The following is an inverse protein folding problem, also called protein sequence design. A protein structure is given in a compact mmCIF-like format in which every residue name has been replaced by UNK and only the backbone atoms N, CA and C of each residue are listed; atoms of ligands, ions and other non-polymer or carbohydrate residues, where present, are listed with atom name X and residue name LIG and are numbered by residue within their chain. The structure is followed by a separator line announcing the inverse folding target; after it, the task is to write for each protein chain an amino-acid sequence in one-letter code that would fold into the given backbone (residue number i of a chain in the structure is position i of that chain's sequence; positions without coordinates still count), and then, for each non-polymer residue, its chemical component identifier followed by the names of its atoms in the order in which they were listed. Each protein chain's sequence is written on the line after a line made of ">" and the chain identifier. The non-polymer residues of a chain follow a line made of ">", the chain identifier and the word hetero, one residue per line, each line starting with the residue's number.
data_IF_317046025672
#
_entry.id   IF_317046025672
#
_cell.length_a   1.000
_cell.length_b   1.000
_cell.length_c   1.000
_cell.angle_alpha   90.00
_cell.angle_beta   90.00
_cell.angle_gamma   90.00
#
_symmetry.space_group_name_H-M   'P 1'
#
loop_
_entity.id
_entity.type
_entity.pdbx_description
1 polymer ?
#
# COMPACT_ATOMS: atom_id res chain seq x y z
N UNK A 1 -13.71 -3.94 22.65
CA UNK A 1 -12.18 -4.08 21.36
C UNK A 1 -12.27 -4.64 20.47
N UNK A 2 -12.34 -3.60 19.55
CA UNK A 2 -12.15 -3.77 17.90
C UNK A 2 -11.23 -2.87 17.49
N UNK A 3 -10.14 -2.04 18.06
CA UNK A 3 -9.29 -1.38 17.05
C UNK A 3 -7.78 -1.89 16.74
N UNK A 4 -7.48 -3.36 17.50
CA UNK A 4 -6.38 -3.75 17.02
C UNK A 4 -6.42 -4.67 15.45
N UNK A 5 -7.39 -5.31 15.21
CA UNK A 5 -7.63 -6.05 14.12
C UNK A 5 -7.70 -5.62 13.17
N UNK A 6 -8.08 -4.07 12.45
CA UNK A 6 -7.98 -3.39 11.35
C UNK A 6 -6.50 -3.11 11.39
N UNK A 7 -5.23 -2.99 12.11
CA UNK A 7 -4.46 -2.87 12.02
C UNK A 7 -3.82 -4.03 11.60
N UNK A 8 -3.78 -5.02 12.53
CA UNK A 8 -3.22 -6.03 11.83
C UNK A 8 -3.41 -6.53 10.53
N UNK A 9 -4.56 -6.22 9.84
CA UNK A 9 -4.93 -6.72 8.35
C UNK A 9 -4.48 -5.45 8.03
N UNK A 10 -4.34 -4.38 7.96
CA UNK A 10 -3.25 -3.58 7.11
C UNK A 10 -1.70 -3.94 7.21
N UNK A 11 -1.07 -4.44 8.38
CA UNK A 11 0.01 -4.97 8.26
C UNK A 11 0.72 -6.60 7.40
N UNK A 12 -0.45 -7.06 8.09
CA UNK A 12 -0.82 -8.21 7.00
C UNK A 12 -0.89 -8.18 5.64
N UNK A 13 -1.38 -7.40 5.36
CA UNK A 13 -1.74 -6.86 3.79
C UNK A 13 -0.65 -6.44 2.89
N UNK A 14 0.43 -5.51 4.10
CA UNK A 14 1.36 -4.90 3.55
C UNK A 14 3.13 -6.19 3.25
N UNK A 15 3.24 -6.84 4.28
CA UNK A 15 3.80 -8.14 4.61
C UNK A 15 3.19 -9.36 3.27
N UNK A 16 2.09 -9.41 3.18
CA UNK A 16 2.06 -10.31 1.90
C UNK A 16 2.47 -9.99 0.27
N UNK A 17 2.23 -8.38 -0.06
CA UNK A 17 2.79 -7.70 -0.89
C UNK A 17 4.19 -7.90 -1.17
N UNK A 18 4.97 -7.94 0.06
CA UNK A 18 6.60 -8.07 -0.11
C UNK A 18 6.91 -9.54 -0.67
N UNK A 19 6.41 -10.55 0.58
CA UNK A 19 6.23 -11.83 -0.13
C UNK A 19 5.95 -12.06 -1.54
N UNK A 20 4.75 -11.25 -2.16
CA UNK A 20 4.24 -11.68 -3.40
C UNK A 20 5.06 -10.69 -4.55
N UNK A 21 6.44 -9.96 -4.29
CA UNK A 21 7.22 -9.57 -4.91
C UNK A 21 6.25 -8.02 -5.57
N UNK A 22 5.03 -7.73 -4.90
CA UNK A 22 4.48 -7.03 -5.69
C UNK A 22 4.28 -5.38 -4.89
N UNK A 23 5.12 -5.55 -3.39
CA UNK A 23 5.87 -4.03 -3.22
C UNK A 23 6.04 -3.31 -3.60
N UNK A 24 5.63 -2.10 -3.93
CA UNK A 24 6.05 -1.00 -4.66
C UNK A 24 5.32 -0.79 -6.12
N UNK A 25 4.51 -1.82 -6.36
CA UNK A 25 3.70 -1.51 -7.66
C UNK A 25 2.16 -1.32 -7.01
N UNK A 26 1.66 -0.44 -7.94
CA UNK A 26 0.36 0.03 -8.31
C UNK A 26 -0.83 -1.00 -8.58
N UNK A 27 -1.79 -1.11 -7.23
CA UNK A 27 -2.71 -2.66 -7.31
C UNK A 27 -3.64 -1.79 -8.85
N UNK A 28 -4.04 -0.59 -9.09
CA UNK A 28 -4.73 0.16 -10.38
C UNK A 28 -3.86 -0.32 -11.91
N UNK A 29 -3.05 0.31 -11.92
CA UNK A 29 -2.28 0.47 -13.39
C UNK A 29 -1.21 -0.81 -13.43
N UNK A 30 -0.59 -1.10 -12.35
CA UNK A 30 0.40 -2.36 -12.01
C UNK A 30 1.99 -1.64 -12.30
N UNK A 31 2.05 -0.44 -12.47
CA UNK A 31 3.19 0.29 -12.33
C UNK A 31 3.93 0.29 -11.21
N UNK A 32 5.04 0.54 -11.30
CA UNK A 32 6.16 0.66 -9.83
C UNK A 32 5.49 2.52 -8.99
N UNK A 33 5.67 2.31 -8.10
CA UNK A 33 5.63 3.43 -7.17
C UNK A 33 6.79 3.93 -6.52
N UNK A 34 7.00 5.30 -6.81
CA UNK A 34 8.31 5.81 -6.40
C UNK A 34 8.79 5.41 -5.18
N UNK A 35 10.21 5.05 -4.87
CA UNK A 35 10.51 4.76 -3.43
C UNK A 35 10.33 6.46 -2.68
N UNK A 36 10.70 7.40 -2.81
CA UNK A 36 10.29 8.13 -1.99
C UNK A 36 8.78 8.37 -1.56
N UNK A 37 8.15 7.88 -1.91
CA UNK A 37 6.55 7.87 -1.52
C UNK A 37 6.69 6.21 -1.02
N UNK A 38 7.42 5.32 -0.94
CA UNK A 38 6.96 4.09 0.15
C UNK A 38 7.66 4.94 1.37
N UNK A 39 8.64 5.30 1.12
CA UNK A 39 9.10 5.86 2.57
C UNK A 39 8.45 6.49 3.38
N UNK A 40 7.56 7.78 2.37
CA UNK A 40 6.82 8.37 3.38
C UNK A 40 5.39 7.57 3.84
N UNK A 41 5.01 6.61 3.06
CA UNK A 41 3.64 5.72 3.48
C UNK A 41 3.70 4.46 2.62
N UNK A 42 4.42 3.74 3.50
CA UNK A 42 4.90 2.37 3.27
C UNK A 42 3.59 1.66 2.92
N UNK A 43 2.56 1.92 3.28
CA UNK A 43 1.51 0.97 3.05
C UNK A 43 0.61 1.45 1.95
N UNK A 44 0.63 2.20 0.78
CA UNK A 44 0.06 2.88 -0.34
C UNK A 44 0.16 1.66 -1.08
N UNK A 45 -1.15 1.65 -1.56
CA UNK A 45 -1.04 0.22 -2.44
C UNK A 45 -0.98 0.77 -3.84
N UNK A 46 -1.49 2.87 -4.17
CA UNK A 46 -1.36 3.19 -5.19
C UNK A 46 -0.25 4.06 -5.65
N UNK A 47 0.21 4.25 -7.04
CA UNK A 47 1.17 5.32 -7.32
C UNK A 47 0.51 6.71 -7.28
N UNK A 48 0.96 7.78 -7.32
CA UNK A 48 0.70 9.34 -7.01
C UNK A 48 -0.93 9.71 -8.04
N UNK A 49 -0.72 9.64 -9.60
CA UNK A 49 -2.16 9.70 -10.40
C UNK A 49 -3.00 8.78 -9.36
N UNK A 50 -3.24 7.60 -8.93
CA UNK A 50 -4.25 7.10 -9.01
C UNK A 50 -4.98 7.13 -7.30
N UNK A 51 -3.48 7.76 -6.11
CA UNK A 51 -3.87 7.89 -4.43
C UNK A 51 -4.97 9.03 -4.33
N UNK A 52 -4.70 10.38 -5.50
CA UNK A 52 -5.92 11.70 -5.54
C UNK A 52 -7.48 10.62 -5.30
N UNK A 53 -7.54 9.32 -5.99
CA UNK A 53 -8.68 9.43 -5.78
C UNK A 53 -9.48 8.24 -4.33
N UNK A 54 -8.22 8.11 -3.37
CA UNK A 54 -8.51 6.87 -2.54
C UNK A 54 -8.30 7.96 -0.96
N UNK A 55 -8.70 9.39 -1.10
CA UNK A 55 -8.78 10.08 0.58
C UNK A 55 -10.23 10.21 0.13
N UNK A 56 -10.98 9.10 0.98
CA UNK A 56 -12.37 9.04 1.16
C UNK A 56 -12.41 8.82 2.63
#
# INVERSE_FOLDING_TARGET
>A
MTATRHNLEQITGALRRIAEGSYGRCEKCGGLIPAERLEVLPHTRFCVPFQQKHKG
#
